data_IF_727461110710
#
_entry.id   IF_727461110710
#
_cell.length_a   1.000
_cell.length_b   1.000
_cell.length_c   1.000
_cell.angle_alpha   90.00
_cell.angle_beta   90.00
_cell.angle_gamma   90.00
#
_symmetry.space_group_name_H-M   'P 1'
#
loop_
_entity.id
_entity.type
_entity.pdbx_description
1 polymer ?
#
# COMPACT_ATOMS: atom_id res chain seq x y z
N UNK A 1 70.39 -1.57 -15.25
CA UNK A 1 70.24 -1.62 -16.74
C UNK A 1 69.14 -0.64 -16.99
N UNK A 2 68.91 0.05 -18.06
CA UNK A 2 67.89 0.90 -18.58
C UNK A 2 67.77 0.99 -19.78
N UNK A 3 66.51 0.81 -20.19
CA UNK A 3 65.82 0.48 -21.33
C UNK A 3 64.48 1.33 -21.75
N UNK A 4 64.85 2.87 -22.50
CA UNK A 4 64.41 3.37 -23.37
C UNK A 4 63.27 3.15 -24.50
N UNK A 5 62.46 4.08 -23.70
CA UNK A 5 61.97 4.25 -24.70
C UNK A 5 61.76 4.61 -26.47
N UNK A 6 60.53 4.03 -27.03
CA UNK A 6 60.48 4.59 -28.54
C UNK A 6 58.40 5.04 -28.37
N UNK A 7 58.36 6.45 -29.28
CA UNK A 7 57.08 7.00 -29.29
C UNK A 7 56.44 6.28 -31.26
N UNK A 8 55.50 6.24 -31.38
CA UNK A 8 55.04 7.05 -32.26
C UNK A 8 53.40 7.63 -31.66
N UNK A 9 53.52 9.21 -31.79
CA UNK A 9 52.82 10.35 -32.77
C UNK A 9 51.93 10.22 -33.74
N UNK A 10 51.24 10.82 -33.64
CA UNK A 10 50.01 11.20 -34.83
C UNK A 10 48.90 10.74 -35.29
N UNK A 11 47.65 11.21 -34.90
CA UNK A 11 46.69 11.68 -35.74
C UNK A 11 45.72 12.73 -35.24
N UNK A 12 45.64 14.09 -35.04
CA UNK A 12 44.79 14.96 -34.12
C UNK A 12 43.56 14.79 -35.70
N UNK A 13 42.19 14.23 -34.88
CA UNK A 13 40.87 14.45 -35.32
C UNK A 13 40.76 15.74 -34.65
N UNK A 14 40.73 17.19 -35.18
CA UNK A 14 39.71 18.24 -34.74
C UNK A 14 38.60 18.02 -35.12
N UNK A 15 37.01 17.64 -33.97
CA UNK A 15 35.98 18.00 -33.83
C UNK A 15 35.51 19.28 -33.33
N UNK A 16 35.42 20.29 -34.30
CA UNK A 16 35.04 21.15 -34.54
C UNK A 16 33.73 21.88 -33.35
N UNK A 17 34.57 22.69 -32.44
CA UNK A 17 32.67 23.26 -31.14
C UNK A 17 32.06 24.14 -32.38
N UNK A 18 31.03 24.10 -32.54
CA UNK A 18 29.83 24.73 -33.08
C UNK A 18 28.61 24.33 -32.15
N UNK A 19 28.49 26.10 -31.66
CA UNK A 19 27.51 25.83 -30.88
C UNK A 19 25.63 25.45 -31.63
N UNK A 20 25.01 24.67 -31.93
CA UNK A 20 23.66 24.75 -32.63
C UNK A 20 22.65 25.26 -31.46
N UNK A 21 22.47 26.49 -31.53
CA UNK A 21 21.46 26.89 -31.11
C UNK A 21 20.10 26.30 -31.44
N UNK A 22 19.22 26.20 -30.40
CA UNK A 22 17.99 25.17 -30.40
C UNK A 22 16.80 25.65 -31.88
N UNK A 23 16.57 24.51 -31.86
CA UNK A 23 15.00 24.60 -32.78
C UNK A 23 14.37 23.79 -31.99
N UNK A 24 13.25 24.53 -31.51
CA UNK A 24 12.02 24.04 -30.83
C UNK A 24 11.25 23.24 -32.55
N UNK A 25 11.27 22.52 -32.91
CA UNK A 25 10.55 21.82 -33.92
C UNK A 25 9.53 21.13 -33.03
N UNK A 26 8.48 22.14 -33.20
CA UNK A 26 6.97 21.46 -32.46
C UNK A 26 6.76 20.06 -33.41
N UNK A 27 7.21 19.01 -33.32
CA UNK A 27 6.92 17.46 -33.79
C UNK A 27 5.54 17.51 -33.17
N UNK A 28 4.61 17.99 -34.08
CA UNK A 28 3.12 17.21 -33.81
C UNK A 28 3.31 15.70 -34.40
N UNK A 29 2.96 15.04 -32.89
CA UNK A 29 3.37 13.95 -33.02
C UNK A 29 2.30 12.79 -34.16
N UNK A 30 2.10 11.97 -35.06
CA UNK A 30 1.11 11.07 -35.62
C UNK A 30 0.88 10.22 -34.01
N UNK A 31 -0.76 10.26 -34.42
CA UNK A 31 -1.46 10.09 -33.32
C UNK A 31 -0.72 8.21 -33.05
N UNK A 32 0.44 7.94 -32.38
CA UNK A 32 0.31 6.51 -31.83
C UNK A 32 -0.13 5.70 -31.03
N UNK A 33 -1.30 4.61 -31.77
CA UNK A 33 -2.62 3.95 -30.98
C UNK A 33 -1.32 3.04 -30.19
N UNK A 34 -1.74 3.34 -28.67
CA UNK A 34 -0.95 2.91 -27.51
C UNK A 34 -1.97 1.31 -27.23
N UNK A 35 -0.83 0.02 -27.25
CA UNK A 35 -1.59 -1.07 -27.08
C UNK A 35 -1.12 -1.37 -25.60
N UNK A 36 -2.31 -2.40 -24.93
CA UNK A 36 -1.98 -3.08 -24.12
C UNK A 36 -1.29 -4.42 -23.77
N UNK A 37 -1.07 -4.99 -22.83
CA UNK A 37 -0.15 -6.43 -23.11
C UNK A 37 -1.39 -7.53 -23.30
N UNK A 38 -2.82 -7.23 -23.57
CA UNK A 38 -3.61 -8.04 -24.17
C UNK A 38 -3.44 -7.70 -26.30
N UNK A 39 -2.82 -6.95 -26.08
CA UNK A 39 -3.02 -6.55 -27.79
C UNK A 39 -3.98 -5.75 -28.09
N UNK A 40 -4.90 -5.27 -27.38
CA UNK A 40 -5.75 -4.23 -27.44
C UNK A 40 -5.41 -2.77 -27.17
N UNK A 41 -6.11 -1.90 -27.87
CA UNK A 41 -6.22 -0.28 -27.91
C UNK A 41 -6.19 -0.02 -26.04
N UNK A 42 -5.29 0.91 -25.72
CA UNK A 42 -5.45 1.25 -24.49
C UNK A 42 -6.86 2.41 -24.54
N UNK A 43 -7.22 2.69 -23.64
CA UNK A 43 -8.53 3.91 -23.47
C UNK A 43 -7.74 4.62 -22.45
N UNK A 44 -7.41 5.89 -22.69
CA UNK A 44 -6.74 7.06 -22.50
C UNK A 44 -7.66 8.07 -21.73
N UNK A 45 -8.05 8.33 -20.40
CA UNK A 45 -8.17 9.74 -19.75
C UNK A 45 -7.83 10.14 -18.60
N UNK A 46 -7.10 11.30 -19.50
CA UNK A 46 -6.16 12.49 -18.89
C UNK A 46 -6.46 13.76 -19.28
N UNK A 47 -5.78 14.78 -18.05
CA UNK A 47 -5.86 15.82 -18.30
C UNK A 47 -5.15 16.70 -19.83
N UNK A 48 -5.23 17.44 -20.08
CA UNK A 48 -4.59 17.94 -21.35
C UNK A 48 -3.41 18.39 -21.17
N UNK A 49 -2.34 18.69 -20.02
CA UNK A 49 -1.25 18.92 -19.74
C UNK A 49 -0.80 17.82 -19.48
N UNK A 50 -0.47 16.61 -19.88
CA UNK A 50 -0.22 15.14 -19.98
C UNK A 50 0.55 15.49 -21.15
N UNK A 51 1.79 14.99 -21.30
CA UNK A 51 2.84 15.06 -22.72
C UNK A 51 2.32 13.55 -22.51
N UNK A 52 2.24 13.41 -24.33
CA UNK A 52 2.42 11.80 -24.73
C UNK A 52 3.34 11.39 -24.60
N UNK A 53 4.49 12.01 -24.58
CA UNK A 53 6.17 11.23 -23.90
C UNK A 53 5.87 10.27 -22.30
N UNK A 54 4.72 10.99 -21.51
CA UNK A 54 4.82 10.65 -20.10
C UNK A 54 3.58 9.62 -20.00
N UNK A 55 3.06 9.72 -21.23
CA UNK A 55 1.72 8.07 -21.27
C UNK A 55 2.70 7.63 -21.82
N UNK A 56 3.61 7.18 -22.45
CA UNK A 56 4.33 6.14 -23.38
C UNK A 56 5.79 5.80 -22.34
N UNK A 57 5.98 6.48 -21.22
CA UNK A 57 6.52 5.55 -19.91
C UNK A 57 5.46 5.32 -19.23
N UNK A 58 4.40 5.54 -18.90
CA UNK A 58 3.65 4.88 -17.93
C UNK A 58 2.78 4.03 -18.85
N UNK A 59 2.71 3.60 -19.85
CA UNK A 59 2.54 2.56 -20.27
C UNK A 59 3.18 1.49 -20.63
N UNK A 60 4.70 1.71 -20.78
CA UNK A 60 5.69 0.74 -21.14
C UNK A 60 6.41 0.16 -19.49
N UNK A 61 5.60 1.21 -18.32
CA UNK A 61 6.18 0.93 -17.15
C UNK A 61 5.25 -0.23 -16.54
N UNK A 62 3.86 -0.57 -17.23
CA UNK A 62 3.15 -0.76 -16.43
C UNK A 62 3.00 -2.32 -17.42
N UNK A 63 3.43 -2.62 -18.63
CA UNK A 63 3.58 -3.63 -19.34
C UNK A 63 4.67 -4.70 -18.85
N UNK A 64 5.86 -3.64 -18.34
CA UNK A 64 6.81 -4.44 -17.28
C UNK A 64 6.65 -4.93 -16.39
N UNK A 65 5.88 -4.22 -15.55
CA UNK A 65 4.98 -5.08 -14.55
C UNK A 65 4.41 -5.74 -14.47
N UNK A 66 3.61 -6.22 -15.94
CA UNK A 66 2.41 -6.97 -16.25
C UNK A 66 3.94 -8.29 -16.25
N UNK A 67 4.34 -8.01 -17.23
CA UNK A 67 5.56 -8.75 -17.99
C UNK A 67 6.28 -9.91 -16.80
N UNK A 68 6.57 -8.78 -15.37
CA UNK A 68 7.51 -9.16 -14.41
C UNK A 68 6.02 -10.40 -13.65
N UNK A 69 5.26 -10.12 -13.48
CA UNK A 69 3.53 -11.00 -13.04
C UNK A 69 3.89 -12.35 -13.75
N UNK A 70 4.00 -11.85 -15.09
CA UNK A 70 3.82 -12.98 -15.87
C UNK A 70 4.91 -14.03 -15.66
N UNK A 71 6.40 -13.86 -16.01
CA UNK A 71 7.25 -14.69 -15.47
C UNK A 71 7.29 -14.42 -14.24
N UNK A 72 7.28 -14.28 -12.93
CA UNK A 72 6.75 -14.88 -11.65
C UNK A 72 6.03 -15.93 -11.62
N UNK A 73 4.87 -15.89 -12.05
CA UNK A 73 3.94 -16.70 -12.27
C UNK A 73 4.29 -18.32 -13.08
N UNK A 74 4.98 -17.98 -14.25
CA UNK A 74 6.08 -19.05 -14.81
C UNK A 74 7.10 -19.55 -14.31
N UNK A 75 7.67 -18.83 -13.15
CA UNK A 75 8.73 -19.36 -12.31
C UNK A 75 7.80 -20.51 -11.65
N UNK A 76 6.79 -20.63 -11.25
CA UNK A 76 5.66 -21.62 -10.06
C UNK A 76 5.19 -22.55 -11.17
N UNK A 77 5.44 -22.47 -12.34
CA UNK A 77 4.65 -24.02 -13.32
C UNK A 77 5.75 -24.80 -14.03
N UNK A 78 6.92 -24.33 -13.67
CA UNK A 78 7.86 -25.23 -13.89
C UNK A 78 7.70 -26.52 -13.54
N UNK A 79 6.85 -26.88 -12.40
CA UNK A 79 6.76 -27.84 -12.15
C UNK A 79 5.12 -28.59 -12.42
N UNK A 80 4.21 -28.16 -12.98
CA UNK A 80 2.64 -28.30 -12.69
C UNK A 80 2.44 -27.77 -14.62
N UNK A 81 1.45 -28.79 -14.95
CA UNK A 81 1.27 -28.83 -16.62
C UNK A 81 -0.22 -27.89 -16.10
N UNK A 82 -0.28 -26.39 -16.13
CA UNK A 82 -1.25 -25.65 -16.23
C UNK A 82 -1.43 -25.41 -17.44
N UNK A 83 -2.62 -25.60 -17.96
CA UNK A 83 -3.21 -25.32 -19.21
C UNK A 83 -3.26 -23.19 -19.07
N UNK A 84 -2.18 -23.24 -20.54
CA UNK A 84 -2.13 -21.63 -20.58
C UNK A 84 -3.23 -20.81 -20.84
N UNK A 85 -4.51 -21.16 -20.51
CA UNK A 85 -5.75 -20.70 -20.18
C UNK A 85 -6.24 -20.41 -18.62
N UNK A 86 -5.44 -20.24 -18.12
CA UNK A 86 -5.43 -19.57 -16.55
C UNK A 86 -4.58 -17.92 -16.81
N UNK A 87 -3.76 -18.16 -17.22
CA UNK A 87 -3.29 -16.35 -17.71
C UNK A 87 -3.72 -15.66 -18.37
N UNK A 88 -4.71 -16.24 -19.35
CA UNK A 88 -5.46 -15.57 -20.60
C UNK A 88 -6.92 -14.52 -19.55
N UNK A 89 -7.15 -15.46 -18.33
CA UNK A 89 -8.14 -14.69 -17.22
C UNK A 89 -7.59 -14.29 -16.39
N UNK A 90 -6.55 -13.34 -16.37
CA UNK A 90 -5.86 -12.66 -15.20
C UNK A 90 -6.64 -11.07 -15.82
N UNK A 91 -6.30 -10.06 -13.90
CA UNK A 91 -6.74 -8.93 -14.63
C UNK A 91 -5.24 -8.11 -13.26
N UNK A 92 -5.02 -7.30 -14.12
CA UNK A 92 -4.26 -6.71 -13.69
C UNK A 92 -4.80 -5.30 -13.43
N UNK A 93 -4.52 -4.53 -12.24
CA UNK A 93 -5.23 -3.46 -11.54
C UNK A 93 -3.66 -2.56 -10.76
N UNK A 94 -2.87 -1.62 -11.04
CA UNK A 94 -2.41 -1.17 -10.88
C UNK A 94 -2.55 0.64 -10.93
N UNK A 95 -2.23 1.10 -9.66
CA UNK A 95 -2.10 2.67 -9.15
C UNK A 95 -0.73 2.92 -8.73
N UNK A 96 -0.29 4.13 -9.63
CA UNK A 96 0.60 4.61 -8.97
C UNK A 96 0.61 6.41 -8.48
N UNK A 97 0.22 6.58 -7.70
CA UNK A 97 0.48 8.13 -7.30
C UNK A 97 1.83 8.83 -7.61
N UNK A 98 1.87 9.62 -7.96
CA UNK A 98 2.93 10.82 -8.53
C UNK A 98 2.66 12.14 -7.86
N UNK A 99 3.67 12.93 -7.44
CA UNK A 99 3.43 14.25 -6.54
C UNK A 99 2.27 15.03 -7.98
N UNK A 100 1.90 15.04 -8.88
CA UNK A 100 1.13 15.80 -9.33
C UNK A 100 -0.05 15.17 -10.11
N UNK A 101 -0.15 13.70 -10.14
CA UNK A 101 -1.19 13.05 -10.92
C UNK A 101 -1.39 11.31 -9.77
N UNK A 102 -2.40 10.64 -9.71
CA UNK A 102 -2.82 9.45 -9.62
C UNK A 102 -2.84 9.06 -11.24
N UNK A 103 -2.18 7.96 -11.34
CA UNK A 103 -2.00 6.87 -12.13
C UNK A 103 -3.09 5.46 -11.85
N UNK A 104 -3.68 5.30 -12.82
CA UNK A 104 -4.81 4.14 -12.47
C UNK A 104 -4.88 3.44 -13.80
N UNK A 105 -4.01 1.91 -13.84
CA UNK A 105 -4.05 1.38 -15.10
C UNK A 105 -5.38 0.04 -14.82
N UNK A 106 -5.59 -0.30 -15.57
CA UNK A 106 -6.59 -1.85 -15.39
C UNK A 106 -6.75 -2.39 -16.89
N UNK A 107 -6.09 -3.28 -16.98
CA UNK A 107 -6.34 -4.54 -18.24
C UNK A 107 -6.93 -6.02 -17.52
N UNK A 108 -7.83 -6.23 -18.35
CA UNK A 108 -8.71 -7.30 -18.20
C UNK A 108 -9.34 -8.38 -19.04
N UNK A 109 -9.12 -9.70 -19.40
CA UNK A 109 -9.02 -10.00 -20.41
C UNK A 109 -9.96 -10.07 -21.73
N UNK A 110 -11.06 -9.39 -21.63
CA UNK A 110 -12.00 -9.23 -22.43
C UNK A 110 -12.43 -7.64 -22.81
N UNK A 111 -11.74 -7.15 -22.56
CA UNK A 111 -11.92 -5.45 -22.79
C UNK A 111 -10.67 -4.88 -22.91
N UNK A 112 -10.64 -3.75 -23.59
CA UNK A 112 -9.70 -2.55 -23.68
C UNK A 112 -9.37 -2.15 -22.32
N UNK A 113 -7.86 -1.89 -22.24
CA UNK A 113 -7.29 -1.48 -21.23
C UNK A 113 -7.57 -0.23 -20.67
N UNK A 114 -7.44 0.18 -19.80
CA UNK A 114 -7.78 2.13 -19.47
C UNK A 114 -6.83 2.34 -18.50
N UNK A 115 -6.33 2.98 -19.32
CA UNK A 115 -5.56 4.26 -18.18
C UNK A 115 -5.94 5.56 -17.84
N UNK A 116 -6.30 5.53 -16.54
CA UNK A 116 -6.74 6.98 -15.71
C UNK A 116 -5.55 7.91 -15.26
N UNK A 117 -5.58 9.25 -15.58
CA UNK A 117 -4.89 9.98 -15.29
C UNK A 117 -5.38 11.28 -14.30
N UNK A 118 -5.35 11.38 -13.42
CA UNK A 118 -6.45 12.45 -12.30
C UNK A 118 -5.52 13.13 -11.39
N UNK A 119 -5.69 14.70 -11.56
CA UNK A 119 -4.92 15.27 -10.65
C UNK A 119 -5.25 14.85 -8.91
N UNK A 120 -4.23 14.87 -8.32
CA UNK A 120 -5.02 14.93 -6.86
C UNK A 120 -5.32 15.87 -6.51
N UNK A 121 -6.61 15.65 -5.89
CA UNK A 121 -7.71 16.72 -5.55
C UNK A 121 -6.58 18.06 -5.03
N UNK A 122 -6.52 19.32 -5.24
CA UNK A 122 -5.22 19.78 -4.99
C UNK A 122 -5.76 20.72 -3.50
N UNK A 123 -5.63 20.78 -2.49
CA UNK A 123 -5.65 21.44 -1.52
C UNK A 123 -4.49 21.68 -0.22
N UNK A 124 -3.24 20.82 -0.93
CA UNK A 124 -2.31 20.96 -0.14
C UNK A 124 -0.69 20.82 -0.66
N UNK A 125 -1.08 21.78 -1.69
CA UNK A 125 0.25 22.10 -2.35
C UNK A 125 0.23 23.99 -2.05
N UNK A 126 0.64 24.44 -0.92
CA UNK A 126 0.78 25.77 -1.10
C UNK A 126 0.97 26.16 0.73
N UNK A 127 2.09 25.75 1.24
CA UNK A 127 2.57 27.08 2.26
C UNK A 127 3.94 26.53 2.79
N UNK A 128 4.86 26.84 2.32
CA UNK A 128 6.24 26.66 2.95
C UNK A 128 6.89 27.78 2.78
N UNK A 129 6.74 29.02 4.25
CA UNK A 129 7.95 30.20 4.19
C UNK A 129 7.15 30.69 5.03
N UNK A 130 7.41 30.54 6.09
CA UNK A 130 8.06 31.94 7.35
C UNK A 130 7.75 31.13 9.05
N UNK A 131 8.78 31.44 9.78
CA UNK A 131 9.60 30.79 10.82
C UNK A 131 8.15 31.54 11.86
N UNK A 132 7.70 30.53 12.45
CA UNK A 132 6.82 30.60 14.18
C UNK A 132 6.56 28.94 14.56
N UNK A 133 7.26 28.50 15.47
CA UNK A 133 6.44 27.39 15.54
C UNK A 133 4.92 27.17 16.45
N UNK A 134 4.23 26.97 15.36
CA UNK A 134 2.77 26.89 15.69
C UNK A 134 3.12 25.01 15.30
N UNK A 135 2.65 24.65 16.22
CA UNK A 135 2.29 23.04 16.13
C UNK A 135 0.97 22.08 14.92
N UNK A 136 1.46 22.46 13.54
CA UNK A 136 1.08 21.79 12.78
C UNK A 136 0.25 20.88 12.84
N UNK A 137 -1.25 20.95 12.76
CA UNK A 137 -2.37 20.18 13.28
C UNK A 137 -1.54 19.05 12.53
N UNK A 138 -1.91 17.66 13.22
CA UNK A 138 -1.46 16.59 12.23
C UNK A 138 -3.04 15.97 11.23
N UNK A 139 -2.51 15.83 10.12
CA UNK A 139 -3.59 15.36 9.16
C UNK A 139 -3.22 14.18 8.49
N UNK A 140 -3.86 13.31 8.12
CA UNK A 140 -3.79 11.95 7.67
C UNK A 140 -3.93 12.09 6.09
N UNK A 141 -3.84 13.00 5.62
CA UNK A 141 -3.52 13.37 3.67
C UNK A 141 -4.84 12.89 3.22
N UNK A 142 -5.42 11.59 2.90
CA UNK A 142 -6.66 11.35 2.12
C UNK A 142 -8.02 10.80 2.84
N UNK A 143 -8.47 11.46 4.31
CA UNK A 143 -9.52 11.13 4.67
C UNK A 143 -9.33 11.58 6.32
N UNK A 144 -9.82 11.05 7.07
CA UNK A 144 -10.08 11.13 8.77
C UNK A 144 -9.48 10.14 9.60
N UNK A 145 -8.81 10.62 10.43
CA UNK A 145 -7.89 9.14 11.45
C UNK A 145 -7.08 10.12 12.94
N UNK A 146 -7.00 8.57 13.97
CA UNK A 146 -6.12 9.15 14.22
C UNK A 146 -4.69 7.66 14.28
N UNK A 147 -3.51 8.62 14.48
CA UNK A 147 -2.39 7.37 15.01
C UNK A 147 -1.95 7.52 15.77
N UNK A 148 -1.53 6.51 16.96
CA UNK A 148 -0.67 6.64 17.72
C UNK A 148 0.64 5.90 17.82
N UNK A 149 1.74 6.70 17.80
CA UNK A 149 3.09 6.28 17.62
C UNK A 149 3.84 5.97 18.87
N UNK A 150 4.36 4.43 18.89
CA UNK A 150 5.09 3.75 19.85
C UNK A 150 6.82 3.77 19.81
N UNK A 151 7.36 4.47 20.73
CA UNK A 151 8.59 4.39 20.49
C UNK A 151 9.04 3.36 21.68
N UNK A 152 9.26 2.43 20.98
CA UNK A 152 10.16 0.95 21.60
C UNK A 152 11.17 0.40 20.45
N UNK A 153 12.19 -0.31 20.94
CA UNK A 153 12.95 -1.62 19.65
C UNK A 153 12.22 -2.30 20.19
N UNK A 154 12.21 -3.21 19.22
CA UNK A 154 12.31 -4.46 19.08
C UNK A 154 11.88 -5.19 18.10
N UNK A 155 11.62 -6.44 17.67
CA UNK A 155 11.61 -7.46 16.04
C UNK A 155 10.40 -7.58 16.03
N UNK A 156 8.85 -7.30 16.39
CA UNK A 156 7.84 -7.16 16.78
C UNK A 156 7.10 -7.05 17.28
N UNK A 157 5.76 -5.53 16.97
CA UNK A 157 4.58 -5.45 18.02
C UNK A 157 3.69 -6.35 17.81
N UNK A 158 3.19 -6.59 19.00
CA UNK A 158 1.86 -7.41 18.67
C UNK A 158 0.74 -6.82 19.78
N UNK A 159 -0.37 -7.02 19.37
CA UNK A 159 -2.00 -6.32 19.50
C UNK A 159 -3.01 -7.20 20.14
N UNK A 160 -4.08 -7.11 20.84
CA UNK A 160 -5.33 -7.59 20.80
C UNK A 160 -5.78 -6.60 20.08
N UNK A 161 -6.85 -6.63 19.10
CA UNK A 161 -7.63 -6.01 18.26
C UNK A 161 -8.94 -6.31 19.03
N UNK A 162 -9.73 -5.36 19.26
CA UNK A 162 -11.06 -5.72 18.94
C UNK A 162 -11.79 -5.14 17.87
N UNK A 163 -12.19 -5.24 17.23
CA UNK A 163 -12.81 -5.17 15.72
C UNK A 163 -14.31 -4.46 16.20
N UNK A 164 -14.34 -2.87 15.35
CA UNK A 164 -15.78 -2.31 16.10
C UNK A 164 -16.72 -3.22 15.32
N UNK A 165 -18.20 -2.91 15.80
CA UNK A 165 -19.57 -2.85 15.33
C UNK A 165 -19.55 -2.93 13.96
N UNK A 166 -20.33 -3.05 13.47
CA UNK A 166 -21.03 -2.54 12.02
C UNK A 166 -21.47 -1.26 11.79
N UNK A 167 -22.28 -0.89 12.98
CA UNK A 167 -22.76 0.34 13.58
C UNK A 167 -21.92 1.53 13.61
N UNK A 168 -20.58 1.30 14.05
CA UNK A 168 -19.08 1.93 14.59
C UNK A 168 -18.71 2.31 13.24
N UNK A 169 -19.01 1.59 11.77
CA UNK A 169 -18.49 1.71 10.75
C UNK A 169 -19.11 2.71 9.80
N UNK A 170 -18.91 3.77 9.06
CA UNK A 170 -19.38 4.25 8.37
C UNK A 170 -18.15 4.67 7.04
N UNK A 171 -17.77 3.04 6.26
CA UNK A 171 -16.96 3.91 5.31
C UNK A 171 -17.51 4.46 3.95
N UNK A 172 -16.36 5.48 3.87
CA UNK A 172 -16.38 6.21 2.41
C UNK A 172 -15.86 5.90 1.40
N UNK A 173 -14.37 5.71 1.22
CA UNK A 173 -13.94 4.62 0.35
C UNK A 173 -13.46 3.61 1.05
N UNK A 174 -13.53 3.13 1.90
CA UNK A 174 -12.40 2.33 2.94
C UNK A 174 -12.33 3.02 4.14
N UNK A 175 -12.25 1.49 5.35
CA UNK A 175 -11.96 1.77 6.37
C UNK A 175 -11.25 0.93 7.25
N UNK A 176 -9.91 1.64 7.96
CA UNK A 176 -8.65 0.78 7.79
C UNK A 176 -8.65 0.34 9.75
N UNK A 177 -8.11 -0.74 10.05
CA UNK A 177 -7.38 -0.56 11.58
C UNK A 177 -6.13 -1.36 11.43
N UNK A 178 -5.08 -0.53 11.63
CA UNK A 178 -3.34 -1.28 11.40
C UNK A 178 -2.96 -0.80 12.43
N UNK A 179 -1.68 -1.81 12.52
CA UNK A 179 -0.47 -1.39 13.10
C UNK A 179 -0.15 -1.30 12.30
N UNK A 180 1.71 -0.65 12.18
CA UNK A 180 2.83 -0.54 11.31
C UNK A 180 4.11 -0.46 12.00
N UNK A 181 4.77 0.23 11.38
CA UNK A 181 5.65 0.66 11.47
C UNK A 181 6.85 2.22 10.46
N UNK A 182 7.90 2.61 11.03
CA UNK A 182 8.44 3.15 10.54
C UNK A 182 10.28 3.18 10.55
N UNK A 183 10.87 2.80 9.64
CA UNK A 183 12.37 2.91 9.34
C UNK A 183 13.07 3.48 8.55
N UNK A 184 13.33 4.63 8.63
CA UNK A 184 14.24 5.56 7.83
C UNK A 184 13.51 5.68 6.55
N UNK A 185 13.07 5.43 5.38
CA UNK A 185 12.78 5.51 3.92
C UNK A 185 11.67 4.59 4.29
N UNK A 186 11.59 3.61 5.01
CA UNK A 186 10.58 2.28 5.34
C UNK A 186 9.20 3.28 5.80
N UNK A 187 7.75 3.03 5.34
CA UNK A 187 6.90 2.83 5.92
C UNK A 187 5.85 1.66 5.93
N UNK A 188 5.21 1.52 6.58
CA UNK A 188 4.42 0.13 6.79
C UNK A 188 3.27 0.24 7.56
N UNK A 189 2.15 -0.23 6.67
CA UNK A 189 0.55 -0.59 7.22
C UNK A 189 0.16 -1.73 6.91
N UNK A 190 -0.13 -2.21 7.90
CA UNK A 190 -0.11 -3.75 8.62
C UNK A 190 -1.32 -4.10 9.27
N UNK A 191 -2.40 -4.39 8.73
CA UNK A 191 -3.79 -4.67 9.67
C UNK A 191 -4.90 -5.28 8.50
N UNK A 192 -6.11 -4.54 8.81
CA UNK A 192 -7.41 -5.27 8.17
C UNK A 192 -8.17 -3.78 7.42
N UNK A 193 -8.89 -3.97 6.58
CA UNK A 193 -9.48 -2.98 5.94
C UNK A 193 -11.19 -3.43 6.03
N UNK A 194 -12.14 -2.99 6.24
CA UNK A 194 -13.50 -3.44 6.39
C UNK A 194 -13.73 -3.43 4.79
N UNK A 195 -15.29 -4.46 4.26
CA UNK A 195 -15.28 -4.97 3.47
C UNK A 195 -17.24 -5.61 3.94
N UNK A 196 -17.75 -4.99 3.24
CA UNK A 196 -19.47 -5.06 2.95
C UNK A 196 -20.00 -5.92 2.60
N UNK A 197 -19.15 -6.92 1.31
CA UNK A 197 -19.56 -7.40 0.65
C UNK A 197 -19.62 -8.99 0.82
N UNK A 198 -19.07 -9.39 2.39
CA UNK A 198 -18.48 -10.70 2.45
C UNK A 198 -19.45 -11.64 2.75
N UNK A 199 -19.18 -13.16 3.44
CA UNK A 199 -20.39 -14.32 3.51
C UNK A 199 -20.78 -14.51 2.92
N UNK A 200 -21.77 -15.43 2.93
CA UNK A 200 -22.29 -16.38 2.06
C UNK A 200 -23.74 -15.13 1.47
N UNK A 201 -23.20 -14.75 0.15
CA UNK A 201 -23.95 -14.54 -0.67
C UNK A 201 -24.14 -13.21 -0.94
N UNK A 202 -22.56 -12.42 -0.03
CA UNK A 202 -22.10 -11.04 -0.37
C UNK A 202 -23.26 -9.90 0.28
N UNK A 203 -24.02 -10.88 1.66
CA UNK A 203 -24.46 -9.53 2.63
C UNK A 203 -24.16 -9.44 3.93
N UNK A 204 -22.89 -10.00 4.03
CA UNK A 204 -22.38 -9.88 5.32
C UNK A 204 -21.27 -9.05 5.54
N UNK A 205 -20.89 -8.11 6.52
CA UNK A 205 -19.52 -6.68 6.47
C UNK A 205 -18.55 -8.08 7.88
N UNK A 206 -17.40 -7.29 7.15
CA UNK A 206 -16.30 -8.05 8.26
C UNK A 206 -14.98 -7.26 7.70
N UNK A 207 -13.92 -7.56 8.13
CA UNK A 207 -12.57 -7.09 8.00
C UNK A 207 -11.06 -8.42 7.46
N UNK A 208 -10.74 -7.52 6.06
CA UNK A 208 -10.00 -8.48 5.45
C UNK A 208 -8.68 -7.91 6.00
N UNK A 209 -7.80 -8.87 5.79
CA UNK A 209 -5.92 -8.96 6.02
C UNK A 209 -5.72 -7.74 4.77
N UNK A 210 -5.17 -6.42 4.77
CA UNK A 210 -4.40 -5.86 4.19
C UNK A 210 -2.84 -5.38 4.77
N UNK A 211 -1.88 -4.94 4.21
CA UNK A 211 -0.22 -5.42 4.20
C UNK A 211 0.10 -4.26 2.76
N UNK A 212 0.71 -3.09 3.56
CA UNK A 212 1.44 -1.99 2.12
C UNK A 212 2.37 -1.79 3.03
N UNK A 213 3.82 -2.10 2.41
CA UNK A 213 5.39 -2.10 2.92
C UNK A 213 6.06 -0.84 1.31
N UNK A 214 5.78 0.97 1.90
CA UNK A 214 6.71 1.25 0.97
C UNK A 214 7.84 1.17 1.27
N UNK A 215 8.53 2.29 0.69
CA UNK A 215 10.36 2.33 0.35
C UNK A 215 10.38 3.74 -0.33
N UNK A 216 10.43 5.06 0.29
CA UNK A 216 10.68 6.22 -0.56
C UNK A 216 9.14 6.41 -0.64
N UNK A 217 8.51 6.35 -0.46
CA UNK A 217 6.64 6.09 -1.06
C UNK A 217 6.19 4.65 -2.00
N UNK A 218 7.30 4.26 -2.55
CA UNK A 218 7.29 3.42 -3.68
C UNK A 218 6.93 2.16 -2.77
N UNK A 219 5.70 1.99 -3.11
CA UNK A 219 5.28 -0.11 -2.55
C UNK A 219 5.90 -1.07 -2.59
N UNK A 220 6.19 -2.08 -1.96
CA UNK A 220 6.70 -3.23 -1.84
C UNK A 220 5.71 -4.18 -2.07
N UNK A 221 5.86 -5.26 -3.31
CA UNK A 221 4.41 -6.07 -3.37
C UNK A 221 4.94 -7.20 -2.12
N UNK A 222 3.45 -7.24 -1.41
CA UNK A 222 2.70 -7.98 -0.78
C UNK A 222 1.82 -9.08 -0.58
N UNK A 223 1.90 -10.50 -0.38
CA UNK A 223 1.09 -11.03 -0.50
C UNK A 223 0.24 -12.28 0.92
N UNK A 224 -0.63 -13.04 0.27
CA UNK A 224 -0.77 -13.85 1.32
C UNK A 224 0.63 -15.16 1.43
N UNK A 225 0.79 -15.51 2.30
CA UNK A 225 1.93 -17.06 2.60
C UNK A 225 0.64 -18.04 2.37
N UNK A 226 1.58 -19.28 1.62
CA UNK A 226 0.90 -20.02 0.89
C UNK A 226 0.13 -21.07 2.00
N UNK A 227 -1.13 -21.33 2.30
CA UNK A 227 -1.81 -21.61 3.09
C UNK A 227 -2.81 -21.13 4.06
N UNK A 228 -2.32 -20.01 4.18
CA UNK A 228 -3.27 -18.59 5.07
C UNK A 228 -3.53 -17.46 4.45
N UNK A 229 -4.74 -17.85 3.15
CA UNK A 229 -5.35 -16.83 2.25
C UNK A 229 -6.84 -17.21 2.34
N UNK A 230 -7.15 -18.00 3.39
CA UNK A 230 -8.94 -18.44 3.47
C UNK A 230 -9.50 -16.92 4.16
N UNK A 231 -8.95 -15.70 4.51
CA UNK A 231 -9.91 -15.11 4.90
C UNK A 231 -9.56 -13.59 4.17
N UNK A 232 -9.88 -13.75 2.60
CA UNK A 232 -9.94 -12.87 1.87
C UNK A 232 -11.36 -13.26 0.37
N UNK A 233 -11.40 -12.51 -0.30
CA UNK A 233 -12.68 -12.69 -1.44
C UNK A 233 -13.92 -12.94 -0.55
N UNK A 234 -15.12 -13.57 -0.86
CA UNK A 234 -15.96 -14.07 0.08
C UNK A 234 -16.08 -14.12 1.50
N UNK A 235 -14.84 -14.20 2.45
CA UNK A 235 -14.84 -14.54 3.64
C UNK A 235 -13.90 -13.46 4.44
N UNK A 236 -14.03 -12.97 5.45
CA UNK A 236 -13.80 -12.25 6.39
C UNK A 236 -13.28 -12.69 8.17
N UNK A 237 -12.91 -11.38 8.70
CA UNK A 237 -12.57 -11.93 10.07
C UNK A 237 -14.36 -11.16 10.02
N UNK A 238 -14.53 -11.45 11.51
CA UNK A 238 -16.01 -11.35 11.85
C UNK A 238 -15.82 -9.79 12.56
N UNK A 239 -16.81 -8.51 12.60
CA UNK A 239 -17.03 -7.37 13.24
C UNK A 239 -17.29 -7.80 14.95
N UNK A 240 -16.74 -6.73 15.68
CA UNK A 240 -17.57 -7.76 17.04
C UNK A 240 -16.50 -8.08 17.77
N UNK A 241 -15.93 -8.88 16.89
CA UNK A 241 -14.51 -9.79 17.60
C UNK A 241 -13.12 -9.22 17.73
N UNK A 242 -12.88 -10.04 18.95
CA UNK A 242 -11.17 -10.16 18.82
C UNK A 242 -9.94 -10.95 17.78
N UNK A 243 -9.43 -9.86 17.15
CA UNK A 243 -7.90 -10.38 16.55
C UNK A 243 -6.63 -10.32 17.00
N UNK A 244 -6.16 -11.03 17.28
CA UNK A 244 -4.60 -10.89 17.51
C UNK A 244 -3.54 -11.03 16.25
N UNK A 245 -3.12 -8.77 16.58
CA UNK A 245 -2.53 -8.66 15.27
C UNK A 245 -1.05 -8.89 15.76
N UNK A 246 0.28 -9.33 15.01
CA UNK A 246 1.61 -9.18 15.12
C UNK A 246 2.26 -8.73 13.95
N UNK A 247 3.18 -7.70 13.88
CA UNK A 247 4.01 -7.11 12.88
C UNK A 247 5.40 -7.50 12.96
N UNK A 248 5.86 -7.58 11.95
CA UNK A 248 7.18 -8.19 12.21
C UNK A 248 8.17 -7.05 11.38
N UNK A 249 8.90 -5.84 11.23
CA UNK A 249 9.19 -5.09 10.53
C UNK A 249 10.66 -6.05 9.54
N UNK A 250 11.15 -7.00 10.06
CA UNK A 250 12.25 -8.44 9.79
C UNK A 250 11.92 -9.70 10.29
N UNK A 251 11.40 -10.21 9.34
CA UNK A 251 11.19 -11.79 9.71
C UNK A 251 11.46 -12.80 8.96
N UNK A 252 13.06 -13.00 8.72
CA UNK A 252 13.71 -13.49 7.69
C UNK A 252 13.95 -12.92 6.72
N UNK A 253 14.03 -11.41 6.78
CA UNK A 253 14.84 -10.49 5.70
C UNK A 253 13.61 -10.16 5.01
N UNK A 254 12.27 -10.19 5.66
CA UNK A 254 10.46 -9.85 4.88
C UNK A 254 9.91 -9.10 5.87
N UNK A 255 9.55 -7.91 5.71
CA UNK A 255 8.40 -7.27 6.40
C UNK A 255 7.13 -8.60 6.43
N UNK A 256 6.46 -8.88 7.58
CA UNK A 256 5.52 -9.97 8.21
C UNK A 256 4.54 -9.30 8.79
N UNK A 257 3.20 -9.85 8.15
CA UNK A 257 1.53 -9.65 9.10
C UNK A 257 1.63 -11.12 9.72
N UNK A 258 1.10 -11.18 10.85
CA UNK A 258 -0.10 -12.45 11.33
C UNK A 258 -1.21 -11.96 12.10
N UNK A 259 -2.37 -12.20 11.63
CA UNK A 259 -3.55 -12.25 11.88
C UNK A 259 -4.20 -13.40 12.50
N UNK A 260 -4.82 -13.70 13.62
CA UNK A 260 -5.88 -14.60 14.43
C UNK A 260 -6.88 -14.34 15.06
N UNK A 261 -8.01 -15.13 14.10
CA UNK A 261 -9.40 -14.08 14.57
C UNK A 261 -10.46 -15.49 14.39
N UNK A 262 -11.27 -14.92 14.44
CA UNK A 262 -12.63 -15.42 13.98
C UNK A 262 -13.47 -14.94 12.44
N UNK A 263 -12.65 -16.14 11.96
CA UNK A 263 -13.78 -15.56 10.17
C UNK A 263 -14.96 -16.23 9.80
N UNK A 264 -16.04 -15.82 9.17
CA UNK A 264 -17.09 -16.05 9.09
C UNK A 264 -17.25 -17.43 8.64
N UNK A 265 -16.57 -17.77 7.51
CA UNK A 265 -16.03 -18.99 7.11
C UNK A 265 -15.31 -19.69 6.93
N UNK A 266 -15.07 -21.27 6.77
CA UNK A 266 -13.43 -21.95 6.76
C UNK A 266 -12.89 -21.67 5.70
N UNK A 267 -13.35 -21.21 4.57
CA UNK A 267 -12.94 -20.83 3.27
C UNK A 267 -12.64 -19.84 2.38
N UNK A 268 -12.06 -19.56 1.64
CA UNK A 268 -12.44 -18.06 0.61
C UNK A 268 -13.27 -17.79 0.17
N UNK A 269 -14.07 -19.45 -0.26
CA UNK A 269 -15.31 -19.01 -1.33
C UNK A 269 -16.67 -18.86 0.07
N UNK A 270 -16.38 -18.87 0.90
CA UNK A 270 -17.73 -18.94 1.56
C UNK A 270 -18.83 -19.45 1.74
N UNK A 271 -18.69 -20.99 1.06
CA UNK A 271 -19.60 -22.00 0.75
C UNK A 271 -19.92 -22.70 1.96
N UNK A 272 -19.54 -22.01 3.19
CA UNK A 272 -20.39 -23.03 4.47
C UNK A 272 -19.53 -21.45 5.04
N UNK A 273 -21.20 -20.86 5.81
CA UNK A 273 -21.22 -19.80 6.79
C UNK A 273 -20.66 -20.01 7.96
N UNK A 274 -20.18 -21.19 8.50
CA UNK A 274 -19.90 -21.52 9.92
C UNK A 274 -18.16 -20.62 9.90
N UNK A 275 -18.55 -19.60 11.36
CA UNK A 275 -17.87 -19.27 12.22
C UNK A 275 -16.73 -20.07 12.36
N UNK A 276 -15.12 -19.55 12.04
CA UNK A 276 -14.32 -20.34 11.89
C UNK A 276 -13.16 -19.78 12.29
N UNK A 277 -12.38 -20.17 13.53
CA UNK A 277 -11.14 -19.64 13.90
C UNK A 277 -9.58 -19.59 12.28
N UNK A 278 -9.37 -18.56 12.34
CA UNK A 278 -8.44 -18.78 10.85
C UNK A 278 -7.30 -17.69 11.39
N UNK A 279 -6.51 -18.45 10.52
CA UNK A 279 -5.31 -17.30 10.50
C UNK A 279 -4.67 -16.54 9.12
N UNK A 280 -4.35 -15.59 9.29
CA UNK A 280 -3.98 -14.93 8.02
C UNK A 280 -2.54 -14.33 8.08
N UNK A 281 -1.42 -15.38 7.22
CA UNK A 281 -0.02 -14.15 7.17
C UNK A 281 0.41 -13.81 5.99
N UNK A 282 0.26 -12.41 6.03
CA UNK A 282 1.27 -11.74 4.97
C UNK A 282 2.45 -11.47 4.99
N UNK A 283 3.13 -11.58 3.70
CA UNK A 283 4.61 -10.69 3.61
C UNK A 283 5.19 -9.97 2.36
N UNK A 284 6.35 -9.41 2.63
CA UNK A 284 6.22 -8.50 1.13
C UNK A 284 7.18 -10.19 0.68
N UNK A 285 7.30 -9.74 -0.71
CA UNK A 285 8.01 -10.82 -1.94
C UNK A 285 9.28 -10.89 -1.62
N UNK A 286 9.76 -10.05 -1.96
CA UNK A 286 11.19 -9.93 -1.59
C UNK A 286 11.80 -9.35 -0.21
N UNK A 287 13.12 -10.23 -0.05
CA UNK A 287 13.77 -9.76 1.30
C UNK A 287 13.98 -8.43 0.98
N UNK A 288 13.68 -7.28 2.15
CA UNK A 288 13.67 -6.01 2.66
C UNK A 288 14.81 -5.76 3.48
N UNK A 289 15.13 -6.74 3.85
CA UNK A 289 16.42 -6.69 5.05
C UNK A 289 16.39 -5.28 5.80
N UNK A 290 15.13 -4.93 6.13
CA UNK A 290 15.13 -3.72 7.50
C UNK A 290 15.79 -4.14 8.51
N UNK A 291 16.62 -3.24 8.89
CA UNK A 291 17.52 -3.47 10.33
C UNK A 291 16.79 -3.02 11.73
N UNK A 292 16.38 -1.92 11.74
CA UNK A 292 16.05 -1.50 12.58
C UNK A 292 14.65 -0.98 12.45
N UNK A 293 13.93 -0.71 13.77
CA UNK A 293 12.40 -0.14 13.38
C UNK A 293 13.05 1.28 14.31
N UNK A 294 12.18 2.60 14.04
CA UNK A 294 12.10 3.75 14.46
C UNK A 294 11.54 3.94 16.08
N UNK A 295 9.92 3.61 15.18
CA UNK A 295 9.01 3.69 16.18
C UNK A 295 7.59 2.38 15.63
N UNK A 296 7.03 2.00 16.03
CA UNK A 296 5.74 1.47 15.30
C UNK A 296 4.67 2.65 15.78
N UNK A 297 3.33 1.97 14.89
CA UNK A 297 2.20 2.96 14.85
C UNK A 297 0.80 1.95 14.92
N UNK A 298 0.21 2.77 15.73
CA UNK A 298 -1.63 1.98 15.69
C UNK A 298 -2.49 2.96 14.66
N UNK A 299 -3.28 2.61 14.57
CA UNK A 299 -4.38 3.79 13.25
C UNK A 299 -5.78 3.37 13.70
N UNK A 300 -6.64 4.38 13.16
CA UNK A 300 -8.43 4.22 13.00
C UNK A 300 -8.50 5.19 11.85
N UNK A 301 -8.74 4.28 10.58
CA UNK A 301 -8.76 6.02 9.73
C UNK A 301 -9.75 5.31 8.54
N UNK A 302 -10.10 6.70 7.84
CA UNK A 302 -11.84 6.05 7.38
C UNK A 302 -11.12 7.51 6.14
N UNK A 303 -10.75 6.37 4.47
CA UNK A 303 -10.23 6.89 3.38
C UNK A 303 -11.55 7.54 3.21
N UNK A 304 -12.04 9.15 2.79
CA UNK A 304 -13.04 9.92 2.35
C UNK A 304 -12.78 11.03 1.82
N UNK A 305 -13.41 11.50 0.30
CA UNK A 305 -13.74 12.86 -0.20
C UNK A 305 -14.41 13.78 0.98
N UNK A 306 -13.87 14.75 1.22
CA UNK A 306 -14.51 15.78 2.45
C UNK A 306 -14.25 14.88 4.03
N UNK A 307 -13.65 14.89 4.54
CA UNK A 307 -13.09 14.47 5.79
C UNK A 307 -14.38 13.88 6.23
N UNK A 308 -15.29 12.73 5.98
CA UNK A 308 -16.36 11.93 6.09
C UNK A 308 -15.89 10.59 6.34
N UNK A 309 -17.21 9.99 7.74
CA UNK A 309 -17.72 8.72 7.65
C UNK A 309 -17.30 8.59 9.16
N UNK A 310 -16.94 7.30 9.20
CA UNK A 310 -16.62 6.41 10.94
C UNK A 310 -16.03 5.48 11.31
N UNK A 311 -15.03 5.49 12.16
CA UNK A 311 -14.26 4.24 12.18
C UNK A 311 -13.98 3.99 13.89
N UNK A 312 -13.66 2.28 14.34
CA UNK A 312 -12.95 2.35 15.78
C UNK A 312 -12.65 1.43 15.75
N UNK A 313 -11.12 1.87 16.26
CA UNK A 313 -10.06 0.75 16.68
C UNK A 313 -10.00 0.43 18.04
N UNK A 314 -9.68 -0.93 18.91
CA UNK A 314 -9.40 -0.75 20.25
C UNK A 314 -8.54 -1.31 20.20
N UNK A 315 -6.97 -1.24 20.25
CA UNK A 315 -5.91 -2.59 20.70
C UNK A 315 -5.44 -2.16 22.19
N UNK A 316 -5.19 -3.82 22.78
CA UNK A 316 -4.80 -3.72 23.88
C UNK A 316 -3.91 -5.19 23.96
N UNK A 317 -3.25 -4.93 25.27
CA UNK A 317 -2.39 -5.83 25.47
C UNK A 317 -1.53 -5.71 24.60
N UNK A 318 -0.79 -4.51 24.50
CA UNK A 318 0.01 -3.87 23.65
C UNK A 318 1.53 -5.02 23.82
N UNK A 319 2.16 -4.79 23.18
CA UNK A 319 4.09 -5.43 23.47
C UNK A 319 4.75 -5.39 22.31
N UNK A 320 5.69 -5.26 22.40
CA UNK A 320 6.90 -5.31 21.73
C UNK A 320 7.78 -6.60 22.13
N UNK A 321 8.20 -7.47 21.18
CA UNK A 321 8.97 -8.20 21.42
C UNK A 321 8.42 -9.64 22.89
N UNK A 322 7.09 -9.55 23.08
CA UNK A 322 6.11 -10.18 23.78
C UNK A 322 5.98 -9.56 25.21
N UNK A 323 7.01 -8.21 25.67
CA UNK A 323 7.11 -7.37 26.87
C UNK A 323 6.15 -6.09 26.58
N UNK A 324 4.98 -5.89 27.25
CA UNK A 324 4.13 -5.09 27.68
C UNK A 324 4.70 -3.55 27.45
N UNK A 325 4.29 -3.11 26.31
CA UNK A 325 4.87 -1.74 26.45
C UNK A 325 4.31 -0.50 27.48
N UNK A 326 5.35 0.26 27.77
CA UNK A 326 4.83 1.18 29.26
C UNK A 326 4.66 2.40 28.64
N UNK A 327 3.95 2.94 29.50
CA UNK A 327 2.72 4.37 28.94
C UNK A 327 3.88 5.17 28.50
N UNK A 328 5.53 5.36 29.06
CA UNK A 328 5.87 6.30 28.36
C UNK A 328 6.80 6.34 26.99
N UNK A 329 6.49 5.31 26.40
CA UNK A 329 7.04 4.27 24.90
C UNK A 329 5.64 4.97 23.82
N UNK A 330 4.67 5.73 24.55
CA UNK A 330 3.74 6.22 23.73
C UNK A 330 4.01 7.60 23.68
N UNK A 331 4.39 7.94 22.25
CA UNK A 331 4.23 9.15 22.20
C UNK A 331 2.81 10.40 22.20
N UNK A 332 2.50 11.20 21.91
CA UNK A 332 1.91 12.34 22.22
C UNK A 332 0.95 11.87 20.71
N UNK A 333 -0.60 11.67 21.17
CA UNK A 333 -1.67 11.45 19.76
C UNK A 333 -1.70 12.31 18.67
N UNK A 334 -1.68 11.62 17.60
CA UNK A 334 -1.99 12.10 16.25
C UNK A 334 -3.45 12.47 15.69
N UNK A 335 -4.24 13.32 16.09
CA UNK A 335 -5.46 13.82 15.69
C UNK A 335 -6.01 14.20 14.59
N UNK A 336 -6.66 13.59 13.43
CA UNK A 336 -7.30 14.45 12.30
C UNK A 336 -8.46 13.85 12.29
N UNK A 337 -10.06 14.81 13.01
CA UNK A 337 -11.15 14.05 13.10
C UNK A 337 -11.27 13.07 14.01
N UNK A 338 -10.85 12.89 14.64
CA UNK A 338 -10.35 11.41 15.78
C UNK A 338 -9.73 12.20 17.32
N UNK A 339 -10.32 10.95 18.07
CA UNK A 339 -9.98 10.96 19.48
C UNK A 339 -9.43 9.81 19.67
N UNK A 340 -8.52 9.61 20.24
CA UNK A 340 -7.09 8.63 21.37
C UNK A 340 -7.17 8.62 22.58
N UNK A 341 -7.82 7.49 22.95
CA UNK A 341 -7.97 7.24 24.87
C UNK A 341 -7.09 6.42 25.17
N UNK A 342 -6.50 6.54 26.10
CA UNK A 342 -5.44 5.78 26.41
C UNK A 342 -6.20 5.03 27.59
N UNK A 343 -5.94 3.81 28.51
CA UNK A 343 -6.04 3.67 30.26
C UNK A 343 -4.77 3.18 31.09
N UNK A 344 -4.98 2.63 32.06
CA UNK A 344 -4.20 2.09 32.43
C UNK A 344 -3.87 0.84 32.52
N UNK A 345 -4.77 0.07 31.49
CA UNK A 345 -3.98 -1.04 31.26
C UNK A 345 -3.39 -1.33 30.14
N UNK A 346 -2.94 -0.30 29.48
CA UNK A 346 -1.99 -0.30 28.02
C UNK A 346 -3.23 -0.59 27.17
N UNK A 347 -4.40 0.18 26.99
CA UNK A 347 -5.15 0.01 25.95
C UNK A 347 -5.18 1.22 25.30
N UNK A 348 -4.91 1.34 23.57
CA UNK A 348 -5.38 2.61 22.85
C UNK A 348 -6.56 2.70 22.30
N UNK A 349 -7.64 3.41 22.32
CA UNK A 349 -8.98 3.47 21.72
C UNK A 349 -8.68 4.07 20.96
N UNK A 350 -8.93 4.21 20.03
CA UNK A 350 -9.29 5.26 18.89
C UNK A 350 -10.86 5.15 17.71
N UNK A 351 -11.06 6.00 17.80
CA UNK A 351 -12.36 7.08 17.32
C UNK A 351 -12.02 8.08 16.40
N UNK A 352 -12.25 7.52 14.88
CA UNK A 352 -12.22 8.64 13.72
C UNK A 352 -13.79 8.49 13.97
N UNK A 353 -14.15 9.97 13.46
CA UNK A 353 -15.34 10.22 13.30
C UNK A 353 -15.50 11.60 13.06
N UNK A 354 -16.28 11.80 11.70
CA UNK A 354 -16.66 13.31 10.95
C UNK A 354 -16.96 14.24 12.12
N UNK A 355 -17.41 14.62 13.00
CA UNK A 355 -17.97 15.46 14.26
C UNK A 355 -17.00 15.60 15.25
N UNK A 356 -15.69 15.36 15.34
CA UNK A 356 -14.69 15.45 16.16
C UNK A 356 -13.83 16.30 15.05
N UNK A 357 -12.99 17.08 16.16
CA UNK A 357 -12.17 18.17 15.79
C UNK A 357 -11.27 18.08 16.42
#
# INVERSE_FOLDING_TARGET
MKKKMVLPILAAVSLVFSPFAGHIASAESADKTLEGTNGREIVIHKPDDISSAKIDELVNRFKKGIEEDRASNQKISMNKNVSESVYDNAIYDYTIIGEDYVYKYEEVPNKAPELTIEKPDVKYLIEGQNDRITTSAYNIGDGIGGRQDIVKNGSYLSTLLRLPLDSQVVQETAAYNYSGFTSGNYEADMGLVYDSTVGPGSFEKGWKPTMVVKRNGVESHSGFVTGYSNVQSANAYLSNSDVVLYVWYNNNGKARMKISGTATCRDIGCSDGTNTSLISIMETDNSLNISTVDQWKLLSTVVSTGDKGRNRGTYSSIKVNDVAVPSSAFSAPLTDHASITRDGNNTVTIVADQNLR
#
